data_IF_066204762671
#
_entry.id   IF_066204762671
#
_cell.length_a   1.000
_cell.length_b   1.000
_cell.length_c   1.000
_cell.angle_alpha   90.00
_cell.angle_beta   90.00
_cell.angle_gamma   90.00
#
_symmetry.space_group_name_H-M   'P 1'
#
loop_
_entity.id
_entity.type
_entity.pdbx_description
1 polymer ?
#
# COMPACT_ATOMS: atom_id res chain seq x y z
N UNK A 1 -6.58 -6.16 15.48
CA UNK A 1 -6.69 -5.85 14.76
C UNK A 1 -6.95 -6.28 12.91
N UNK A 2 -6.92 -7.47 13.40
CA UNK A 2 -8.28 -8.19 12.19
C UNK A 2 -9.54 -7.11 12.20
N UNK A 3 -10.17 -6.53 12.86
CA UNK A 3 -11.27 -5.41 12.90
C UNK A 3 -10.77 -4.33 12.14
N UNK A 4 -9.64 -3.44 12.32
CA UNK A 4 -8.81 -2.85 11.84
C UNK A 4 -8.34 -2.76 10.19
N UNK A 5 -8.11 -4.31 9.75
CA UNK A 5 -7.85 -4.61 8.46
C UNK A 5 -9.09 -4.64 7.67
N UNK A 6 -10.27 -5.18 8.43
CA UNK A 6 -11.72 -5.49 8.01
C UNK A 6 -12.49 -3.92 7.68
N UNK A 7 -12.17 -3.14 8.70
CA UNK A 7 -12.83 -1.48 8.56
C UNK A 7 -11.59 -1.17 7.67
N UNK A 8 -10.36 -1.42 6.98
CA UNK A 8 -9.83 -0.41 5.82
C UNK A 8 -10.04 -1.03 4.63
N UNK A 9 -10.83 -2.74 4.58
CA UNK A 9 -11.29 -2.91 2.99
C UNK A 9 -12.38 -1.94 3.00
N UNK A 10 -13.03 -1.39 3.91
CA UNK A 10 -14.73 -0.45 3.42
C UNK A 10 -13.74 0.96 2.68
N UNK A 11 -12.57 1.67 3.29
CA UNK A 11 -11.64 2.65 3.02
C UNK A 11 -10.63 2.09 1.53
N UNK A 12 -10.62 0.73 1.60
CA UNK A 12 -10.32 0.73 0.30
C UNK A 12 -9.97 1.57 -1.16
N UNK A 13 -11.61 1.65 -1.82
CA UNK A 13 -12.09 2.45 -2.73
C UNK A 13 -11.96 4.21 -2.31
N UNK A 14 -11.03 4.60 -1.20
CA UNK A 14 -10.90 5.94 -0.89
C UNK A 14 -9.22 6.25 -1.08
N UNK A 15 -8.44 5.38 -0.75
CA UNK A 15 -7.66 5.59 -0.55
C UNK A 15 -6.48 4.87 -1.70
N UNK A 16 -5.88 6.00 -2.37
CA UNK A 16 -5.01 5.46 -3.47
C UNK A 16 -3.86 4.44 -3.10
N UNK A 17 -3.35 3.57 -3.29
CA UNK A 17 -2.87 2.51 -3.95
C UNK A 17 -2.83 1.64 -2.22
N UNK A 18 -3.98 1.64 -2.20
CA UNK A 18 -4.41 0.80 -0.55
C UNK A 18 -3.51 -0.44 -0.37
N UNK A 19 -3.67 -1.34 -1.52
CA UNK A 19 -3.29 -2.73 -1.60
C UNK A 19 -1.36 -2.54 -1.65
N UNK A 20 -1.03 -1.77 -2.00
CA UNK A 20 0.29 -1.98 -1.81
C UNK A 20 0.87 -1.25 -0.57
N UNK A 21 0.89 -0.56 0.39
CA UNK A 21 0.38 -0.26 1.57
C UNK A 21 -0.15 -1.22 2.86
N UNK A 22 -1.37 -1.84 2.47
CA UNK A 22 -1.79 -2.82 2.65
C UNK A 22 -0.88 -4.23 3.28
N UNK A 23 -0.53 -4.64 1.61
CA UNK A 23 -0.23 -6.07 1.84
C UNK A 23 1.09 -6.58 2.77
N UNK A 24 1.89 -5.62 2.80
CA UNK A 24 2.75 -5.12 4.06
C UNK A 24 2.47 -5.59 5.24
N UNK A 25 1.31 -5.07 5.86
CA UNK A 25 0.49 -5.56 6.75
C UNK A 25 -0.29 -6.71 6.54
N UNK A 26 -0.45 -7.35 5.69
CA UNK A 26 -1.01 -8.60 5.77
C UNK A 26 -0.10 -10.06 5.55
N UNK A 27 0.85 -9.57 5.63
CA UNK A 27 2.24 -10.58 5.91
C UNK A 27 3.12 -10.69 7.22
N UNK A 28 2.39 -9.60 8.35
CA UNK A 28 2.48 -10.06 9.30
C UNK A 28 1.94 -10.79 10.47
N UNK A 29 1.90 -11.93 10.64
CA UNK A 29 1.09 -12.81 11.95
C UNK A 29 0.51 -11.85 13.37
N UNK A 30 -0.39 -12.81 14.02
CA UNK A 30 -0.91 -12.21 15.23
C UNK A 30 0.39 -11.84 16.65
N UNK A 31 1.10 -12.72 16.17
CA UNK A 31 2.10 -12.66 16.98
C UNK A 31 3.24 -11.77 17.05
N UNK A 32 3.67 -11.09 15.28
CA UNK A 32 4.43 -9.80 14.97
C UNK A 32 3.61 -8.89 15.46
N UNK A 33 2.58 -8.56 15.40
CA UNK A 33 1.30 -7.56 16.08
C UNK A 33 1.41 -7.18 17.36
N UNK A 34 1.39 -8.48 18.37
CA UNK A 34 1.14 -8.21 19.55
C UNK A 34 2.88 -7.73 19.79
N UNK A 35 3.79 -8.21 19.55
CA UNK A 35 5.30 -7.32 19.91
C UNK A 35 5.38 -6.47 19.58
N UNK A 36 4.73 -5.70 18.26
CA UNK A 36 5.28 -4.19 17.79
C UNK A 36 4.15 -3.60 18.27
N UNK A 37 3.14 -3.97 19.36
CA UNK A 37 2.17 -3.42 20.21
C UNK A 37 2.56 -2.96 21.23
N UNK A 38 3.99 -3.46 21.72
CA UNK A 38 4.82 -3.02 23.26
C UNK A 38 5.84 -1.86 23.00
N UNK A 39 5.09 -1.11 24.15
CA UNK A 39 5.93 0.35 23.80
C UNK A 39 7.35 0.11 24.15
N UNK A 40 8.13 -1.05 24.93
CA UNK A 40 9.33 -0.87 24.31
C UNK A 40 9.83 -1.23 22.76
N UNK A 41 9.01 -1.48 22.08
CA UNK A 41 9.34 -2.45 20.49
C UNK A 41 9.21 -1.13 20.16
N UNK A 42 8.07 -0.46 20.31
CA UNK A 42 7.59 0.74 19.39
C UNK A 42 8.66 2.05 19.77
N UNK A 43 9.19 2.54 20.90
CA UNK A 43 10.19 3.35 20.58
C UNK A 43 11.70 2.78 20.46
N UNK A 44 11.86 1.48 20.14
CA UNK A 44 13.06 1.22 19.82
C UNK A 44 12.64 1.62 17.67
N UNK A 45 11.64 0.80 16.99
CA UNK A 45 11.47 1.23 16.03
C UNK A 45 11.62 2.52 16.01
N UNK A 46 10.74 3.79 16.59
CA UNK A 46 11.34 4.98 16.66
C UNK A 46 12.61 5.93 16.41
N UNK A 47 13.03 5.13 17.47
CA UNK A 47 15.07 5.35 17.18
C UNK A 47 15.59 5.17 16.19
N UNK A 48 15.19 4.05 15.80
CA UNK A 48 15.55 3.58 14.27
C UNK A 48 15.04 4.74 13.05
N UNK A 49 14.04 4.72 12.97
CA UNK A 49 13.19 5.64 11.89
C UNK A 49 14.13 7.06 11.95
N UNK A 50 14.18 7.92 13.24
CA UNK A 50 14.74 9.06 14.00
C UNK A 50 16.20 8.53 13.36
N UNK A 51 17.03 7.85 13.51
CA UNK A 51 18.50 7.63 13.13
C UNK A 51 18.52 7.95 11.44
N UNK A 52 17.96 7.33 10.37
CA UNK A 52 18.14 7.33 9.35
C UNK A 52 17.00 8.59 8.63
N UNK A 53 16.56 9.52 9.62
CA UNK A 53 16.58 10.20 9.18
C UNK A 53 17.39 11.43 8.59
N UNK A 54 18.71 11.16 8.29
CA UNK A 54 19.71 12.43 7.48
C UNK A 54 19.42 11.57 6.53
N UNK A 55 18.97 12.55 5.08
CA UNK A 55 19.11 12.17 3.56
C UNK A 55 19.96 11.13 3.16
N UNK A 56 19.21 10.70 2.36
CA UNK A 56 19.09 10.82 0.66
C UNK A 56 17.67 10.07 0.23
N UNK A 57 17.33 11.49 -0.77
CA UNK A 57 16.86 11.22 -1.53
C UNK A 57 16.84 9.75 -2.93
N UNK A 58 15.68 9.07 -2.98
CA UNK A 58 16.14 8.50 -4.38
C UNK A 58 16.49 7.44 -4.20
N UNK A 59 15.77 6.14 -2.87
CA UNK A 59 16.05 4.78 -3.35
C UNK A 59 14.95 3.85 -3.28
N UNK A 60 13.77 4.50 -3.99
CA UNK A 60 12.89 3.30 -4.39
C UNK A 60 13.44 2.44 -5.29
N UNK A 61 14.39 1.09 -5.32
CA UNK A 61 14.82 0.07 -5.36
C UNK A 61 15.41 -0.44 -4.84
N UNK A 62 15.16 -1.33 -3.76
CA UNK A 62 15.88 -2.48 -3.81
C UNK A 62 14.90 -3.77 -3.19
N UNK A 63 14.71 -4.41 -4.01
CA UNK A 63 14.39 -5.93 -4.46
C UNK A 63 15.21 -6.54 -3.27
N UNK A 64 14.57 -6.67 -2.23
CA UNK A 64 15.40 -7.50 -1.08
C UNK A 64 15.00 -9.58 -1.90
N UNK A 65 15.63 -10.01 -2.54
CA UNK A 65 16.13 -11.03 -3.14
C UNK A 65 15.64 -11.95 -2.00
N UNK A 66 14.79 -12.64 -1.74
CA UNK A 66 14.35 -13.98 -0.46
C UNK A 66 14.87 -15.36 -0.73
N UNK A 67 16.14 -15.20 -1.14
CA UNK A 67 16.89 -16.34 -1.53
C UNK A 67 18.19 -16.88 -0.87
N UNK A 68 18.28 -17.03 0.49
CA UNK A 68 19.61 -17.32 1.01
C UNK A 68 20.02 -16.90 2.22
N UNK A 69 19.58 -17.04 3.20
CA UNK A 69 21.10 -17.14 4.62
C UNK A 69 19.68 -17.47 5.85
N UNK A 70 19.61 -18.98 6.22
CA UNK A 70 19.27 -19.44 7.53
C UNK A 70 20.87 -19.19 7.96
N UNK A 71 20.88 -19.21 9.43
CA UNK A 71 21.58 -19.05 10.74
C UNK A 71 22.73 -18.12 10.71
N UNK A 72 22.56 -16.90 11.39
CA UNK A 72 23.69 -16.48 12.35
C UNK A 72 23.51 -15.06 12.54
N UNK A 73 21.79 -14.45 12.86
CA UNK A 73 21.69 -13.56 13.63
C UNK A 73 20.66 -13.41 14.85
N UNK A 74 21.00 -14.23 15.93
CA UNK A 74 20.60 -13.91 17.60
C UNK A 74 21.09 -13.57 18.47
N UNK A 75 21.92 -12.60 18.69
CA UNK A 75 22.61 -12.11 19.91
C UNK A 75 23.00 -10.65 20.10
N UNK A 76 22.37 -9.64 18.78
CA UNK A 76 21.77 -8.30 19.67
C UNK A 76 20.45 -7.74 20.38
N UNK A 77 21.27 -7.13 21.72
CA UNK A 77 19.64 -6.83 22.39
C UNK A 77 19.20 -5.97 21.50
N UNK A 78 19.63 -5.20 20.52
CA UNK A 78 18.68 -3.68 20.13
C UNK A 78 18.60 -3.89 18.51
N UNK A 79 18.37 -5.67 18.24
CA UNK A 79 17.71 -6.06 16.94
C UNK A 79 16.35 -5.64 16.54
N UNK A 80 16.01 -4.92 15.33
CA UNK A 80 14.74 -4.81 15.57
C UNK A 80 14.45 -5.36 13.78
N UNK A 81 13.80 -6.13 13.80
CA UNK A 81 13.08 -6.47 13.06
C UNK A 81 12.94 -6.16 11.24
N UNK A 82 13.71 -6.10 10.33
CA UNK A 82 13.30 -5.07 9.13
C UNK A 82 11.69 -4.90 8.95
N UNK A 83 11.19 -5.90 8.99
CA UNK A 83 9.58 -6.09 8.61
C UNK A 83 9.06 -5.47 9.63
N UNK A 84 9.12 -4.88 11.20
CA UNK A 84 8.00 -4.33 11.87
C UNK A 84 9.01 -3.16 11.17
N UNK A 85 10.09 -2.17 10.82
CA UNK A 85 10.58 -0.96 10.42
C UNK A 85 9.32 -0.81 9.03
N UNK A 86 9.38 -1.89 8.25
CA UNK A 86 8.27 -1.45 7.25
C UNK A 86 7.01 -1.43 6.76
N UNK A 87 6.53 -2.06 8.26
CA UNK A 87 4.96 -2.45 8.52
C UNK A 87 4.54 -1.20 9.39
N UNK A 88 5.23 -0.54 10.26
CA UNK A 88 5.28 0.71 10.87
C UNK A 88 5.18 1.87 9.86
N UNK A 89 6.25 2.00 8.88
CA UNK A 89 5.85 3.16 8.14
C UNK A 89 4.54 2.73 7.38
N UNK A 90 4.31 1.58 6.36
CA UNK A 90 3.37 1.13 5.62
C UNK A 90 1.73 1.73 6.70
N UNK A 91 1.89 1.24 8.32
CA UNK A 91 0.91 1.84 8.91
C UNK A 91 0.45 3.39 9.04
N UNK A 92 1.63 4.07 9.27
CA UNK A 92 1.88 5.85 9.49
C UNK A 92 1.29 6.22 8.15
N UNK A 93 2.03 5.80 6.62
CA UNK A 93 1.44 6.13 5.87
C UNK A 93 -0.07 6.08 5.41
N UNK A 94 -0.72 4.96 5.88
CA UNK A 94 -1.91 4.32 5.52
C UNK A 94 -2.75 5.55 6.50
N UNK A 95 -2.53 5.66 8.01
CA UNK A 95 -3.23 6.85 8.77
C UNK A 95 -3.24 8.02 8.25
N UNK A 96 -1.86 8.60 7.75
CA UNK A 96 -2.02 9.40 7.19
C UNK A 96 -3.22 10.15 6.20
N UNK A 97 -2.65 9.37 5.39
CA UNK A 97 -3.35 8.69 3.90
C UNK A 97 -4.88 8.53 4.43
N UNK A 98 -5.50 7.91 4.86
CA UNK A 98 -7.32 7.88 5.48
C UNK A 98 -7.18 9.03 6.16
N UNK A 99 -6.58 10.12 6.29
CA UNK A 99 -6.55 11.20 7.30
C UNK A 99 -6.98 12.42 6.33
N UNK A 100 -5.84 12.41 5.24
CA UNK A 100 -5.96 13.21 4.60
C UNK A 100 -6.42 13.14 3.10
N UNK A 101 -7.70 11.98 3.02
CA UNK A 101 -8.33 11.06 2.17
C UNK A 101 -9.62 11.88 1.54
N UNK A 102 -8.51 12.41 -0.10
CA UNK A 102 -9.65 13.87 -0.83
C UNK A 102 -10.81 12.85 -0.89
N UNK A 103 -11.87 14.48 -0.84
CA UNK A 103 -13.31 14.41 -0.95
C UNK A 103 -13.48 13.53 -2.52
N UNK A 104 -13.69 12.46 -2.81
CA UNK A 104 -14.73 11.35 -3.66
C UNK A 104 -15.34 12.38 -4.14
N UNK A 105 -15.46 12.59 -5.87
CA UNK A 105 -16.58 12.89 -6.19
C UNK A 105 -17.62 12.31 -6.57
N UNK A 106 -18.96 11.93 -6.95
CA UNK A 106 -19.82 11.29 -7.60
C UNK A 106 -19.40 11.61 -9.14
N UNK A 107 -19.84 10.43 -9.30
CA UNK A 107 -19.81 10.21 -10.94
C UNK A 107 -20.32 10.83 -11.91
N UNK A 108 -20.19 11.53 -12.83
CA UNK A 108 -20.63 13.04 -13.48
C UNK A 108 -21.00 12.00 -14.88
N UNK A 109 -21.66 11.79 -15.61
CA UNK A 109 -22.06 11.06 -16.89
C UNK A 109 -21.31 11.75 -18.13
N UNK A 110 -21.47 13.05 -18.42
CA UNK A 110 -21.56 14.27 -19.24
C UNK A 110 -20.16 14.44 -18.95
N UNK A 111 -19.33 13.92 -18.38
CA UNK A 111 -17.57 14.54 -18.01
C UNK A 111 -16.73 13.21 -18.36
N UNK A 112 -15.94 13.96 -19.41
CA UNK A 112 -14.55 12.93 -19.72
C UNK A 112 -14.24 12.25 -18.28
N UNK A 113 -14.47 10.60 -18.22
CA UNK A 113 -13.69 9.55 -17.16
C UNK A 113 -11.89 9.94 -17.81
N UNK A 114 -10.93 9.81 -16.71
CA UNK A 114 -9.60 9.31 -16.97
C UNK A 114 -9.36 9.07 -16.19
N UNK A 115 -8.69 7.64 -16.17
CA UNK A 115 -8.20 6.17 -15.92
C UNK A 115 -6.99 6.42 -15.24
N UNK A 116 -6.38 6.68 -14.35
CA UNK A 116 -4.77 6.32 -13.42
C UNK A 116 -4.88 5.02 -13.16
N UNK A 117 -3.78 4.36 -14.34
CA UNK A 117 -3.09 3.36 -13.60
C UNK A 117 -1.90 2.91 -13.33
N UNK A 118 -1.63 2.31 -11.71
CA UNK A 118 0.24 1.91 -11.12
C UNK A 118 -0.07 0.39 -11.12
N UNK A 119 1.23 -0.35 -11.41
CA UNK A 119 1.48 -1.56 -11.06
C UNK A 119 2.66 -1.21 -10.30
N UNK A 120 3.07 -2.28 -9.64
CA UNK A 120 4.26 -3.12 -9.06
C UNK A 120 4.29 -4.30 -9.03
N UNK A 121 5.60 -5.06 -8.56
CA UNK A 121 6.10 -6.05 -8.55
C UNK A 121 5.09 -7.02 -8.07
N UNK A 122 4.08 -6.78 -6.93
CA UNK A 122 3.24 -7.57 -5.91
C UNK A 122 1.82 -7.30 -6.34
N UNK A 123 1.56 -5.96 -6.48
CA UNK A 123 0.51 -4.93 -6.32
C UNK A 123 -0.27 -4.36 -7.91
N UNK A 124 -1.30 -4.59 -7.67
CA UNK A 124 -2.11 -3.43 -8.89
C UNK A 124 -3.08 -2.18 -8.10
N UNK A 125 -2.98 -1.23 -8.70
CA UNK A 125 -3.81 0.20 -8.51
C UNK A 125 -4.38 0.66 -9.83
N UNK A 126 -5.64 1.09 -9.49
CA UNK A 126 -6.34 2.35 -10.50
C UNK A 126 -6.89 3.26 -9.84
N UNK A 127 -6.97 4.48 -10.71
CA UNK A 127 -7.97 5.81 -9.90
C UNK A 127 -8.87 5.82 -11.04
N UNK A 128 -9.91 5.91 -10.85
CA UNK A 128 -10.68 6.62 -11.93
C UNK A 128 -11.23 7.87 -11.32
N UNK A 129 -11.06 9.23 -12.22
CA UNK A 129 -10.99 10.27 -11.85
C UNK A 129 -11.89 11.22 -13.24
N UNK A 130 -12.51 12.18 -12.73
CA UNK A 130 -12.93 13.07 -13.44
C UNK A 130 -12.39 14.30 -13.27
N UNK A 131 -12.81 15.41 -14.62
CA UNK A 131 -11.76 16.97 -14.97
C UNK A 131 -13.26 17.62 -14.52
N UNK A 132 -12.45 18.68 -13.30
CA UNK A 132 -13.31 19.70 -12.70
C UNK A 132 -12.67 21.16 -12.64
N UNK A 133 -13.12 22.28 -13.32
CA UNK A 133 -12.00 22.97 -13.70
C UNK A 133 -11.01 22.79 -13.82
N UNK A 134 -10.48 22.42 -14.67
CA UNK A 134 -8.76 21.64 -14.55
C UNK A 134 -8.30 21.00 -13.40
N UNK A 135 -8.75 20.58 -13.14
CA UNK A 135 -8.54 19.92 -11.59
C UNK A 135 -9.34 18.27 -11.54
N UNK A 136 -8.31 17.17 -11.82
CA UNK A 136 -8.50 15.72 -11.83
C UNK A 136 -9.22 15.70 -10.31
N UNK A 137 -10.83 15.54 -10.01
CA UNK A 137 -11.50 14.76 -9.13
C UNK A 137 -11.36 13.84 -8.90
N UNK A 138 -10.95 12.78 -8.16
CA UNK A 138 -10.84 11.42 -7.76
C UNK A 138 -12.37 10.92 -7.63
N UNK A 139 -13.31 9.74 -8.22
CA UNK A 139 -14.58 9.45 -8.25
C UNK A 139 -14.27 7.88 -7.39
N UNK A 140 -13.53 7.36 -7.81
CA UNK A 140 -12.98 5.70 -6.99
C UNK A 140 -11.81 5.35 -6.90
N UNK A 141 -11.03 4.80 -6.38
CA UNK A 141 -9.74 4.02 -6.28
C UNK A 141 -9.99 2.43 -6.28
N UNK A 142 -9.12 2.12 -6.65
CA UNK A 142 -9.50 0.01 -7.03
C UNK A 142 -8.08 -0.05 -6.99
N UNK A 143 -7.38 -1.16 -5.89
CA UNK A 143 -6.37 -1.82 -5.89
C UNK A 143 -6.27 -3.15 -5.34
N UNK A 144 -5.48 -4.13 -5.86
CA UNK A 144 -5.03 -5.47 -5.45
C UNK A 144 -4.08 -6.04 -5.32
N UNK A 145 -3.85 -6.92 -4.15
CA UNK A 145 -2.79 -7.66 -4.68
C UNK A 145 -2.55 -8.65 -6.12
N UNK A 146 -1.48 -8.79 -6.82
CA UNK A 146 -1.65 -9.80 -7.65
C UNK A 146 -1.19 -11.33 -7.26
N UNK A 147 -1.71 -11.84 -7.89
CA UNK A 147 -2.08 -13.84 -7.86
C UNK A 147 -0.36 -14.47 -8.21
N UNK A 148 -0.21 -15.24 -8.18
CA UNK A 148 0.80 -16.07 -8.27
C UNK A 148 1.09 -16.16 -9.63
N UNK A 149 0.04 -16.47 -10.09
CA UNK A 149 0.16 -16.47 -11.81
C UNK A 149 0.55 -15.10 -11.95
N UNK A 150 -0.06 -13.97 -11.78
CA UNK A 150 -0.24 -12.67 -12.04
C UNK A 150 1.38 -12.22 -11.97
N UNK A 151 2.26 -12.55 -11.14
CA UNK A 151 3.48 -11.62 -10.17
C UNK A 151 4.73 -11.89 -11.83
N UNK A 152 4.63 -12.98 -12.72
CA UNK A 152 5.51 -13.48 -13.32
C UNK A 152 4.99 -12.33 -14.82
N UNK A 153 4.21 -11.48 -14.63
CA UNK A 153 3.54 -10.77 -15.70
C UNK A 153 4.95 -9.47 -16.03
N UNK A 154 4.89 -9.11 -17.11
CA UNK A 154 4.91 -7.66 -17.58
C UNK A 154 4.96 -6.34 -17.06
N UNK A 155 5.48 -5.24 -16.37
CA UNK A 155 5.13 -4.17 -15.90
C UNK A 155 3.65 -3.94 -16.99
N UNK A 156 3.83 -3.54 -18.52
CA UNK A 156 2.77 -3.32 -19.33
C UNK A 156 1.25 -3.98 -18.78
N UNK A 157 1.55 -5.55 -18.86
CA UNK A 157 0.20 -6.43 -18.43
C UNK A 157 -0.37 -6.50 -17.28
N UNK A 158 0.73 -5.88 -15.96
CA UNK A 158 0.32 -5.86 -14.81
C UNK A 158 -1.01 -4.27 -14.97
N UNK A 159 -0.16 -3.25 -15.59
CA UNK A 159 -0.74 -1.95 -15.65
C UNK A 159 -2.26 -2.24 -16.80
N UNK A 160 -2.04 -3.02 -17.48
CA UNK A 160 -3.53 -3.75 -18.03
C UNK A 160 -4.61 -4.36 -16.55
N UNK A 161 -4.12 -5.06 -15.82
CA UNK A 161 -4.78 -5.63 -15.12
C UNK A 161 -5.39 -4.85 -13.84
N UNK A 162 -4.19 -3.50 -14.03
CA UNK A 162 -5.09 -2.32 -12.83
C UNK A 162 -6.49 -1.79 -13.71
N UNK A 163 -6.25 -1.34 -15.32
CA UNK A 163 -7.11 -0.61 -15.69
C UNK A 163 -8.96 -2.02 -15.82
N UNK A 164 -8.13 -2.87 -16.28
CA UNK A 164 -9.51 -4.21 -16.00
C UNK A 164 -10.22 -3.94 -14.78
N UNK A 165 -9.49 -4.03 -13.77
CA UNK A 165 -9.88 -3.79 -12.20
C UNK A 165 -10.56 -2.85 -11.94
N UNK A 166 -10.25 -1.72 -12.55
CA UNK A 166 -10.86 -0.50 -12.36
C UNK A 166 -12.19 -0.23 -13.39
N UNK A 167 -12.47 -0.48 -14.27
CA UNK A 167 -13.49 -0.57 -15.65
C UNK A 167 -14.43 -1.80 -14.75
N UNK A 168 -13.78 -3.32 -14.09
CA UNK A 168 -14.75 -4.46 -13.88
C UNK A 168 -15.53 -3.49 -12.85
N UNK A 169 -14.90 -2.78 -11.55
CA UNK A 169 -15.79 -2.46 -10.61
C UNK A 169 -16.43 -0.93 -11.16
N UNK A 170 -16.47 -0.60 -11.73
CA UNK A 170 -17.22 0.44 -12.09
C UNK A 170 -18.48 0.71 -13.24
N UNK A 171 -17.93 -1.03 -13.99
CA UNK A 171 -19.33 -1.28 -14.72
C UNK A 171 -20.76 -1.59 -14.40
N UNK A 172 -21.10 -1.08 -12.64
CA UNK A 172 -22.61 -1.05 -12.32
C UNK A 172 -22.78 -0.04 -11.93
N UNK A 173 -21.71 1.29 -12.19
CA UNK A 173 -21.50 2.05 -12.06
C UNK A 173 -22.29 3.37 -12.83
N UNK A 174 -21.35 3.10 -14.22
CA UNK A 174 -21.45 3.98 -15.33
C UNK A 174 -22.74 3.57 -15.85
#
# INVERSE_FOLDING_TARGET
MQSFLGSLNYYSRFIEDYAIYASVLYELREIDFAAMAKEATQERIRQVLEAEGTDPGSREDLNVDHQGTLDLEASDPNWVDPRWIHAHRSFNVLKTRIATTPILRHFDPDRKATVVVYASDWAISGALMQEYDQIYCPVTFASRTLKSNELNYGIAEKEVLALLRILDLNYNTL
#
